data_IF_696561266744
#
_entry.id   IF_696561266744
#
_cell.length_a   1.000
_cell.length_b   1.000
_cell.length_c   1.000
_cell.angle_alpha   90.00
_cell.angle_beta   90.00
_cell.angle_gamma   90.00
#
_symmetry.space_group_name_H-M   'P 1'
#
loop_
_entity.id
_entity.type
_entity.pdbx_description
1 polymer ?
#
# COMPACT_ATOMS: atom_id res chain seq x y z
N UNK A 1 2.69 -4.93 42.84
CA UNK A 1 3.70 -5.27 42.02
C UNK A 1 2.70 -5.27 40.37
N UNK A 2 3.27 -4.36 39.40
CA UNK A 2 2.71 -4.32 37.83
C UNK A 2 3.14 -5.51 37.18
N UNK A 3 1.89 -6.21 36.48
CA UNK A 3 2.64 -7.38 35.58
C UNK A 3 2.39 -6.48 34.04
N UNK A 4 3.42 -6.23 33.32
CA UNK A 4 3.47 -5.59 32.07
C UNK A 4 3.76 -6.88 31.18
N UNK A 5 3.59 -7.39 30.15
CA UNK A 5 3.85 -8.29 29.80
C UNK A 5 3.00 -9.13 28.81
N UNK A 6 2.54 -8.30 27.72
CA UNK A 6 1.61 -9.45 26.60
C UNK A 6 1.10 -7.82 25.90
N UNK A 7 1.73 -6.83 25.11
CA UNK A 7 1.48 -5.79 24.04
C UNK A 7 2.22 -6.08 22.68
N UNK A 8 4.09 -6.37 22.40
CA UNK A 8 4.55 -6.06 22.22
C UNK A 8 3.93 -7.55 20.28
N UNK A 9 3.52 -8.31 20.44
CA UNK A 9 2.73 -9.01 19.71
C UNK A 9 1.73 -8.83 18.97
N UNK A 10 0.85 -7.93 19.32
CA UNK A 10 -0.10 -8.00 18.74
C UNK A 10 -0.13 -6.70 17.24
N UNK A 11 1.15 -5.80 17.88
CA UNK A 11 0.95 -4.79 17.31
C UNK A 11 1.68 -5.14 15.73
N UNK A 12 2.78 -5.94 16.19
CA UNK A 12 4.00 -6.34 15.40
C UNK A 12 2.92 -6.88 13.86
N UNK A 13 2.08 -7.98 14.72
CA UNK A 13 1.37 -8.86 13.39
C UNK A 13 0.11 -8.36 13.07
N UNK A 14 -0.54 -7.21 13.14
CA UNK A 14 -1.08 -6.37 12.67
C UNK A 14 -0.58 -5.47 11.60
N UNK A 15 0.54 -4.67 11.95
CA UNK A 15 1.61 -4.03 11.13
C UNK A 15 1.92 -5.19 9.93
N UNK A 16 2.28 -5.99 10.09
CA UNK A 16 2.36 -6.97 9.26
C UNK A 16 1.54 -7.23 8.37
N UNK A 17 0.55 -7.94 8.83
CA UNK A 17 -0.74 -7.77 7.67
C UNK A 17 -1.29 -6.84 6.88
N UNK A 18 -1.29 -5.23 7.43
CA UNK A 18 -1.52 -3.98 6.95
C UNK A 18 -0.25 -4.06 5.44
N UNK A 19 1.02 -4.22 6.01
CA UNK A 19 2.01 -4.44 4.73
C UNK A 19 1.37 -5.26 3.85
N UNK A 20 1.43 -6.45 4.35
CA UNK A 20 0.98 -7.94 3.02
C UNK A 20 -0.04 -7.05 2.31
N UNK A 21 -1.28 -6.15 2.86
CA UNK A 21 -2.26 -5.71 2.04
C UNK A 21 -2.11 -4.62 0.56
N UNK A 22 -0.55 -3.84 1.80
CA UNK A 22 -0.43 -2.95 0.40
C UNK A 22 0.29 -3.72 -0.52
N UNK A 23 1.41 -4.19 -0.20
CA UNK A 23 2.60 -4.89 -1.01
C UNK A 23 2.04 -6.06 -1.83
N UNK A 24 0.91 -7.05 -1.74
CA UNK A 24 0.81 -8.06 -2.86
C UNK A 24 0.26 -8.17 -4.12
N UNK A 25 -0.72 -6.52 -4.49
CA UNK A 25 -0.99 -6.58 -6.18
C UNK A 25 0.50 -5.79 -6.32
N UNK A 26 1.37 -5.02 -6.01
CA UNK A 26 2.08 -4.50 -6.35
C UNK A 26 2.99 -5.70 -6.97
N UNK A 27 3.36 -6.87 -6.07
CA UNK A 27 4.34 -7.95 -6.24
C UNK A 27 3.82 -8.56 -7.25
N UNK A 28 2.41 -8.96 -7.18
CA UNK A 28 1.44 -9.68 -8.30
C UNK A 28 1.87 -9.06 -9.70
N UNK A 29 1.66 -7.58 -9.77
CA UNK A 29 1.69 -7.08 -11.22
C UNK A 29 3.46 -7.05 -11.32
N UNK A 30 4.37 -6.62 -10.83
CA UNK A 30 5.82 -7.04 -11.07
C UNK A 30 6.00 -8.35 -11.74
N UNK A 31 5.22 -9.63 -10.93
CA UNK A 31 5.63 -10.78 -11.41
C UNK A 31 5.22 -11.46 -12.83
N UNK A 32 3.67 -10.56 -13.11
CA UNK A 32 3.42 -11.05 -14.53
C UNK A 32 3.88 -10.03 -15.55
N UNK A 33 4.79 -9.20 -14.86
CA UNK A 33 5.37 -8.15 -15.86
C UNK A 33 6.48 -8.92 -16.25
N UNK A 34 7.21 -9.63 -15.64
CA UNK A 34 8.84 -10.44 -15.56
C UNK A 34 8.50 -11.38 -16.37
N UNK A 35 7.33 -11.78 -17.29
CA UNK A 35 6.62 -12.86 -18.02
C UNK A 35 6.15 -13.85 -17.44
N UNK A 36 5.76 -13.91 -16.02
CA UNK A 36 4.82 -14.98 -15.39
C UNK A 36 3.53 -15.02 -16.35
N UNK A 37 3.11 -16.61 -16.25
CA UNK A 37 1.92 -16.37 -16.30
C UNK A 37 0.30 -16.24 -15.00
N UNK A 38 -0.28 -16.19 -14.97
CA UNK A 38 -0.81 -15.71 -13.83
C UNK A 38 -1.05 -16.38 -12.37
N UNK A 39 -1.08 -18.37 -12.55
CA UNK A 39 -0.51 -18.42 -12.04
C UNK A 39 0.68 -19.40 -11.23
N UNK A 40 1.84 -18.79 -12.09
CA UNK A 40 2.93 -18.40 -11.86
C UNK A 40 3.03 -17.29 -10.91
N UNK A 41 2.45 -16.33 -11.45
CA UNK A 41 2.98 -14.56 -10.62
C UNK A 41 2.17 -15.04 -9.16
N UNK A 42 0.77 -15.76 -9.27
CA UNK A 42 0.19 -15.78 -7.60
C UNK A 42 0.81 -17.37 -6.96
N UNK A 43 1.62 -18.60 -7.47
CA UNK A 43 2.68 -18.96 -6.86
C UNK A 43 3.55 -18.05 -6.37
N UNK A 44 4.33 -17.28 -7.08
CA UNK A 44 5.33 -16.45 -7.20
C UNK A 44 5.23 -15.41 -5.86
N UNK A 45 4.22 -14.94 -5.55
CA UNK A 45 3.68 -13.84 -4.54
C UNK A 45 3.66 -14.79 -3.24
N UNK A 46 2.61 -15.70 -3.54
CA UNK A 46 2.40 -15.99 -2.22
C UNK A 46 3.78 -17.06 -1.53
N UNK A 47 4.37 -17.77 -2.33
CA UNK A 47 5.41 -18.14 -1.82
C UNK A 47 6.73 -17.19 -1.72
N UNK A 48 7.12 -16.02 -1.96
CA UNK A 48 7.48 -14.77 -1.38
C UNK A 48 7.16 -14.87 -0.32
N UNK A 49 6.09 -14.27 0.11
CA UNK A 49 5.45 -13.38 1.29
C UNK A 49 5.68 -14.66 2.21
N UNK A 50 5.50 -16.34 2.31
CA UNK A 50 5.40 -17.40 3.19
C UNK A 50 7.28 -17.34 3.05
N UNK A 51 8.02 -17.15 2.47
CA UNK A 51 9.50 -17.09 2.75
C UNK A 51 9.70 -15.71 3.56
N UNK A 52 9.53 -14.95 3.06
CA UNK A 52 9.65 -13.53 4.07
C UNK A 52 9.19 -13.68 5.62
N UNK A 53 7.98 -13.99 5.76
CA UNK A 53 7.37 -14.12 7.02
C UNK A 53 8.45 -15.52 7.85
N UNK A 54 8.47 -16.81 6.91
CA UNK A 54 9.44 -17.56 8.01
C UNK A 54 11.17 -17.21 7.84
N UNK A 55 11.18 -16.31 7.55
CA UNK A 55 12.46 -15.74 7.69
C UNK A 55 12.70 -14.64 8.42
N UNK A 56 13.31 -14.52 9.65
CA UNK A 56 13.46 -13.65 10.72
C UNK A 56 14.13 -12.23 10.09
N UNK A 57 14.50 -12.31 8.55
CA UNK A 57 15.00 -11.36 8.11
C UNK A 57 13.79 -10.38 7.93
N UNK A 58 12.58 -10.47 8.02
CA UNK A 58 11.67 -9.71 7.80
C UNK A 58 11.64 -8.59 9.12
N UNK A 59 11.50 -8.96 10.43
CA UNK A 59 12.44 -8.17 11.34
C UNK A 59 13.28 -7.20 11.47
N UNK A 60 14.05 -7.71 11.00
CA UNK A 60 15.46 -7.10 10.65
C UNK A 60 15.86 -6.48 9.54
N UNK A 61 15.10 -6.60 8.44
CA UNK A 61 15.16 -5.39 6.85
C UNK A 61 14.56 -4.74 7.44
N UNK A 62 13.85 -3.96 8.18
CA UNK A 62 13.78 -2.97 8.94
C UNK A 62 14.58 -1.61 9.23
N UNK A 63 15.67 -2.78 9.82
CA UNK A 63 17.03 -2.23 10.16
C UNK A 63 18.08 -1.70 9.60
N UNK A 64 18.59 -2.56 8.45
CA UNK A 64 19.52 -2.40 7.86
C UNK A 64 19.95 -2.05 6.07
N UNK A 65 18.36 -1.71 5.52
CA UNK A 65 18.45 -1.37 4.26
C UNK A 65 17.36 -0.46 3.62
N UNK A 66 17.36 0.98 4.31
CA UNK A 66 16.94 2.27 2.98
C UNK A 66 15.33 1.71 3.50
N UNK A 67 14.58 2.20 2.25
CA UNK A 67 12.82 2.53 2.33
C UNK A 67 12.37 0.95 2.04
N UNK A 68 11.69 0.46 2.43
CA UNK A 68 11.11 -0.90 2.61
C UNK A 68 10.40 -1.29 1.31
N UNK A 69 10.06 -0.34 0.61
CA UNK A 69 9.80 -0.51 -0.62
C UNK A 69 11.07 -1.24 -1.75
N UNK A 70 11.91 -0.66 -1.64
CA UNK A 70 13.13 -0.73 -2.71
C UNK A 70 13.30 -2.51 -2.03
N UNK A 71 13.55 -2.36 -0.71
CA UNK A 71 14.38 -3.89 -0.60
C UNK A 71 13.18 -4.94 -0.39
N UNK A 72 11.77 -5.10 -0.60
CA UNK A 72 10.62 -6.02 -0.81
C UNK A 72 10.92 -6.19 -2.80
N UNK A 73 11.14 -5.26 -3.36
CA UNK A 73 11.49 -5.48 -4.99
C UNK A 73 12.45 -5.86 -5.12
N UNK A 74 13.72 -5.74 -4.48
CA UNK A 74 15.06 -6.48 -4.67
C UNK A 74 14.94 -8.20 -4.21
N UNK A 75 14.26 -8.32 -3.07
CA UNK A 75 14.38 -9.45 -2.52
C UNK A 75 13.18 -10.19 -3.59
N UNK A 76 12.26 -9.69 -4.07
CA UNK A 76 11.35 -10.38 -4.86
C UNK A 76 12.24 -10.95 -6.13
N UNK A 77 13.02 -10.40 -6.42
CA UNK A 77 13.46 -10.17 -7.86
C UNK A 77 14.72 -11.30 -7.50
N UNK A 78 14.96 -11.66 -6.62
CA UNK A 78 16.45 -12.66 -6.21
C UNK A 78 14.96 -13.90 -5.60
N UNK A 79 14.05 -13.61 -5.03
CA UNK A 79 13.39 -15.01 -4.54
C UNK A 79 12.90 -15.38 -5.63
N UNK A 80 12.17 -14.39 -7.07
CA UNK A 80 11.99 -15.23 -8.44
C UNK A 80 13.30 -16.20 -9.24
N UNK A 81 14.36 -15.49 -9.08
CA UNK A 81 15.58 -15.96 -9.83
C UNK A 81 16.10 -17.56 -8.79
N UNK A 82 15.71 -17.65 -7.72
CA UNK A 82 15.73 -18.67 -7.35
C UNK A 82 14.90 -19.65 -7.50
N UNK A 83 13.91 -19.36 -7.33
CA UNK A 83 12.79 -20.07 -7.97
C UNK A 83 12.67 -20.46 -8.70
N UNK A 84 13.13 -20.09 -10.35
CA UNK A 84 13.22 -20.23 -11.58
C UNK A 84 14.49 -21.53 -11.41
N UNK A 85 15.92 -21.23 -11.01
CA UNK A 85 16.71 -21.63 -10.62
C UNK A 85 16.44 -23.05 -10.01
N UNK A 86 15.56 -23.42 -9.42
CA UNK A 86 14.90 -24.47 -8.37
C UNK A 86 14.25 -25.11 -9.09
N UNK A 87 13.11 -24.74 -9.96
CA UNK A 87 12.30 -25.16 -11.25
C UNK A 87 13.04 -25.85 -12.00
N UNK A 88 13.97 -25.40 -12.81
CA UNK A 88 14.98 -25.56 -13.76
C UNK A 88 15.69 -26.97 -12.98
N UNK A 89 16.34 -27.12 -11.88
CA UNK A 89 16.57 -27.71 -10.95
C UNK A 89 16.05 -29.00 -10.76
N UNK A 90 14.66 -28.77 -10.07
CA UNK A 90 13.87 -30.22 -9.63
C UNK A 90 12.52 -29.50 -10.24
N UNK A 91 11.86 -30.99 -10.97
CA UNK A 91 10.85 -31.19 -11.45
C UNK A 91 10.26 -32.42 -9.79
N UNK A 92 9.53 -31.64 -9.07
CA UNK A 92 8.57 -32.10 -8.36
C UNK A 92 8.63 -31.85 -7.05
N UNK A 93 8.02 -31.38 -6.16
CA UNK A 93 6.98 -31.59 -4.58
C UNK A 93 7.70 -30.60 -3.86
N UNK A 94 7.07 -29.92 -3.38
CA UNK A 94 6.85 -28.93 -2.26
C UNK A 94 5.72 -28.27 -1.30
N UNK A 95 5.51 -29.05 -0.90
CA UNK A 95 4.30 -28.62 0.18
C UNK A 95 4.66 -26.94 0.45
N UNK A 96 3.73 -25.90 0.23
CA UNK A 96 3.85 -24.88 0.74
C UNK A 96 2.42 -24.42 2.02
N UNK A 97 3.20 -23.41 3.04
CA UNK A 97 2.55 -23.04 3.81
C UNK A 97 1.63 -21.58 3.08
N UNK A 98 0.33 -21.96 2.76
CA UNK A 98 -0.70 -20.85 2.29
C UNK A 98 -0.47 -19.62 3.36
N UNK A 99 0.27 -18.62 2.67
CA UNK A 99 -0.28 -16.77 3.01
C UNK A 99 -1.71 -16.35 2.96
N UNK A 100 -2.64 -16.33 3.74
CA UNK A 100 -3.87 -15.79 3.22
C UNK A 100 -3.84 -14.38 2.44
N UNK A 101 -3.96 -14.33 1.34
CA UNK A 101 -3.75 -13.30 0.45
C UNK A 101 -4.87 -13.25 -0.72
N UNK A 102 -5.65 -11.85 -0.67
CA UNK A 102 -6.67 -12.27 -1.52
C UNK A 102 -6.29 -12.05 -2.89
N UNK A 103 -5.56 -13.11 -3.30
CA UNK A 103 -5.33 -13.16 -5.27
C UNK A 103 -6.54 -13.42 -5.74
N UNK A 104 -8.07 -13.01 -5.73
CA UNK A 104 -9.08 -13.89 -6.33
C UNK A 104 -9.52 -12.12 -7.62
N UNK A 105 -9.03 -11.81 -7.43
CA UNK A 105 -9.49 -10.70 -8.45
C UNK A 105 -8.24 -10.03 -8.95
N UNK A 106 -7.08 -10.72 -8.60
CA UNK A 106 -5.81 -10.71 -9.08
C UNK A 106 -5.74 -10.19 -10.83
N UNK A 107 -6.01 -11.35 -11.53
CA UNK A 107 -6.11 -11.09 -12.57
C UNK A 107 -7.18 -10.46 -13.63
N UNK A 108 -8.50 -10.07 -12.47
CA UNK A 108 -9.20 -8.82 -13.38
C UNK A 108 -8.53 -7.72 -13.07
N UNK A 109 -7.84 -7.35 -11.86
CA UNK A 109 -7.20 -5.86 -12.23
C UNK A 109 -6.39 -5.80 -12.96
N UNK A 110 -5.53 -6.82 -13.33
CA UNK A 110 -4.49 -6.84 -14.44
C UNK A 110 -4.76 -6.65 -15.93
N UNK A 111 -5.58 -7.25 -15.94
CA UNK A 111 -6.74 -7.46 -17.17
C UNK A 111 -6.83 -6.26 -18.01
N UNK A 112 -7.25 -4.89 -16.73
CA UNK A 112 -7.90 -3.83 -17.59
C UNK A 112 -6.93 -2.37 -16.38
N UNK A 113 -5.73 -2.72 -16.45
CA UNK A 113 -4.78 -2.38 -16.46
C UNK A 113 -4.23 -1.68 -17.93
N UNK A 114 -3.42 -0.57 -17.89
CA UNK A 114 -2.99 0.25 -19.73
C UNK A 114 -2.15 -0.56 -19.58
N UNK A 115 -2.03 -0.98 -21.26
CA UNK A 115 -0.61 -1.30 -21.47
C UNK A 115 0.30 -0.02 -21.85
N UNK A 116 1.47 -0.25 -20.59
CA UNK A 116 2.20 0.94 -20.23
C UNK A 116 3.39 0.71 -20.97
N UNK A 117 4.26 1.63 -21.65
CA UNK A 117 5.71 0.99 -21.80
C UNK A 117 6.40 1.45 -20.69
N UNK A 118 6.10 1.93 -19.45
CA UNK A 118 6.55 1.49 -17.97
C UNK A 118 7.38 0.53 -17.64
N UNK A 119 8.26 0.59 -17.04
CA UNK A 119 9.46 -0.77 -16.91
C UNK A 119 8.59 -1.57 -15.52
N UNK A 120 8.65 -2.14 -15.29
CA UNK A 120 8.15 -3.25 -14.40
C UNK A 120 8.20 -3.17 -12.78
N UNK A 121 9.51 -1.96 -12.60
CA UNK A 121 10.01 -0.87 -12.28
C UNK A 121 8.80 0.03 -11.58
N UNK A 122 8.80 0.78 -12.34
CA UNK A 122 7.95 2.27 -12.36
C UNK A 122 6.14 1.28 -12.25
N UNK A 123 6.43 0.41 -12.75
CA UNK A 123 4.52 -0.34 -12.68
C UNK A 123 4.60 -0.91 -11.00
N UNK A 124 5.53 -1.06 -10.25
CA UNK A 124 4.90 -1.79 -8.89
C UNK A 124 5.34 -0.49 -7.82
N UNK A 125 5.71 0.82 -8.87
CA UNK A 125 6.32 1.83 -7.60
C UNK A 125 4.32 2.67 -7.69
N UNK A 126 4.27 2.58 -8.78
CA UNK A 126 2.57 2.94 -9.18
C UNK A 126 1.55 2.39 -8.49
N UNK A 127 1.48 1.15 -8.91
CA UNK A 127 0.67 0.38 -7.92
C UNK A 127 1.17 0.66 -6.74
N UNK A 128 2.03 0.26 -5.84
CA UNK A 128 2.65 1.06 -4.63
C UNK A 128 1.39 1.97 -3.81
N UNK A 129 1.76 3.09 -4.81
CA UNK A 129 1.02 4.38 -4.29
C UNK A 129 -0.48 4.25 -4.50
N UNK A 130 -0.84 3.73 -5.31
CA UNK A 130 -2.28 3.61 -5.52
C UNK A 130 -2.93 2.80 -4.22
N UNK A 131 -2.20 2.17 -4.25
CA UNK A 131 -3.06 1.05 -2.99
C UNK A 131 -2.45 1.38 -1.58
N UNK A 132 -1.35 2.08 -1.00
CA UNK A 132 -1.58 2.94 0.08
C UNK A 132 -2.51 4.12 0.11
N UNK A 133 -2.35 5.27 -1.49
CA UNK A 133 -3.69 5.85 -1.39
C UNK A 133 -5.18 5.48 -1.01
N UNK A 134 -5.27 4.31 -1.33
CA UNK A 134 -6.82 3.77 -1.12
C UNK A 134 -6.57 3.70 0.36
N UNK A 135 -5.60 2.70 0.51
CA UNK A 135 -5.68 2.12 2.47
C UNK A 135 -6.12 3.23 3.17
N UNK A 136 -4.85 4.93 2.99
CA UNK A 136 -4.90 5.35 3.91
C UNK A 136 -6.57 6.37 3.40
N UNK A 137 -7.26 6.87 2.18
CA UNK A 137 -8.95 6.66 2.33
C UNK A 137 -9.49 6.18 2.86
N UNK A 138 -9.54 4.90 2.65
CA UNK A 138 -10.51 4.20 3.50
C UNK A 138 -10.05 4.36 5.03
N UNK A 139 -8.71 4.39 5.98
CA UNK A 139 -9.12 4.34 7.23
C UNK A 139 -9.85 6.03 7.62
N UNK A 140 -9.38 6.56 6.53
CA UNK A 140 -9.97 8.08 6.68
C UNK A 140 -11.20 8.37 7.05
N UNK A 141 -11.95 7.40 5.91
CA UNK A 141 -13.24 7.10 5.50
C UNK A 141 -14.03 6.53 6.97
N UNK A 142 -13.21 5.91 7.39
CA UNK A 142 -13.82 4.80 8.73
C UNK A 142 -13.81 5.76 10.18
N UNK A 143 -12.75 6.10 10.10
CA UNK A 143 -12.92 7.81 11.36
C UNK A 143 -13.88 8.64 10.79
N UNK A 144 -14.24 8.98 9.87
CA UNK A 144 -15.49 10.07 9.59
C UNK A 144 -16.93 9.36 9.79
N UNK A 145 -16.95 8.20 9.85
CA UNK A 145 -18.01 7.40 9.51
C UNK A 145 -18.01 6.96 11.44
N UNK A 146 -17.70 6.75 11.95
CA UNK A 146 -17.29 6.59 13.18
C UNK A 146 -17.54 7.74 14.03
N UNK A 147 -16.90 8.88 13.67
CA UNK A 147 -17.44 10.05 14.37
C UNK A 147 -18.96 10.86 14.05
N UNK A 148 -19.85 10.01 13.20
CA UNK A 148 -21.16 10.10 12.40
C UNK A 148 -21.12 10.99 11.25
N UNK A 149 -20.26 11.18 10.88
CA UNK A 149 -20.00 12.36 9.89
C UNK A 149 -19.81 11.62 8.51
N UNK A 150 -20.14 10.27 7.97
CA UNK A 150 -19.71 9.88 6.95
C UNK A 150 -20.19 10.74 5.95
N UNK A 151 -21.64 11.27 6.32
CA UNK A 151 -21.38 12.28 4.41
C UNK A 151 -21.14 13.14 4.35
N UNK A 152 -20.41 13.98 5.82
CA UNK A 152 -19.45 14.79 5.23
C UNK A 152 -18.60 14.32 4.75
N UNK A 153 -18.03 13.35 5.14
CA UNK A 153 -16.75 12.51 4.35
C UNK A 153 -16.82 12.66 2.69
N UNK A 154 -18.53 11.69 2.26
CA UNK A 154 -18.62 11.71 1.19
C UNK A 154 -18.53 13.03 0.26
N UNK A 155 -19.03 13.81 0.75
CA UNK A 155 -19.63 15.16 0.29
C UNK A 155 -17.92 15.90 -0.39
N UNK A 156 -17.04 15.76 0.73
CA UNK A 156 -15.83 16.49 0.99
C UNK A 156 -14.60 15.73 -0.25
N UNK A 157 -15.11 14.03 0.18
CA UNK A 157 -13.43 13.56 -0.35
C UNK A 157 -12.89 13.48 -1.83
N UNK A 158 -14.09 14.53 -2.34
CA UNK A 158 -13.15 14.87 -4.16
C UNK A 158 -12.29 15.97 -4.04
N UNK A 159 -12.43 16.34 -2.49
CA UNK A 159 -11.38 17.48 -2.60
C UNK A 159 -10.09 17.29 -1.88
N UNK A 160 -10.20 16.00 -1.97
CA UNK A 160 -8.21 15.47 -1.52
C UNK A 160 -7.32 15.60 -2.72
N UNK A 161 -7.62 15.60 -3.57
CA UNK A 161 -6.68 15.37 -4.43
C UNK A 161 -6.88 16.44 -5.71
N UNK A 162 -8.02 17.39 -5.22
CA UNK A 162 -7.91 18.94 -6.23
C UNK A 162 -7.54 20.26 -5.38
N UNK A 163 -6.76 20.61 -5.39
CA UNK A 163 -6.22 22.13 -5.15
C UNK A 163 -6.76 23.24 -5.12
N UNK A 164 -7.98 23.05 -6.54
CA UNK A 164 -7.99 24.27 -7.46
C UNK A 164 -9.93 23.73 -7.83
N UNK A 165 -10.62 24.11 -6.52
CA UNK A 165 -11.51 23.48 -6.84
C UNK A 165 -12.47 24.59 -5.65
N UNK A 166 -11.91 25.68 -5.32
CA UNK A 166 -12.69 26.62 -4.54
C UNK A 166 -14.19 26.91 -5.00
N UNK A 167 -14.45 26.84 -6.36
CA UNK A 167 -14.90 28.02 -7.27
C UNK A 167 -16.80 26.60 -6.98
N UNK A 168 -16.35 24.68 -5.99
CA UNK A 168 -17.51 24.43 -6.09
C UNK A 168 -18.10 24.01 -4.57
N UNK A 169 -16.88 25.03 -3.85
CA UNK A 169 -17.26 24.81 -1.99
C UNK A 169 -18.99 25.03 -2.33
N UNK A 170 -19.41 26.23 -2.72
CA UNK A 170 -20.73 26.70 -2.76
C UNK A 170 -21.91 25.30 -2.98
N UNK A 171 -21.40 23.73 -4.03
CA UNK A 171 -22.19 23.12 -4.07
C UNK A 171 -22.08 21.92 -2.60
N UNK A 172 -21.08 22.04 -2.14
CA UNK A 172 -20.62 21.39 -0.73
C UNK A 172 -21.28 22.10 0.75
N UNK A 173 -21.17 23.21 0.03
CA UNK A 173 -21.88 24.07 1.14
C UNK A 173 -23.86 23.86 1.31
N UNK A 174 -24.36 23.64 0.18
CA UNK A 174 -25.79 23.86 0.13
C UNK A 174 -26.11 22.24 0.35
N UNK A 175 -25.09 21.66 0.18
CA UNK A 175 -25.30 19.67 0.13
C UNK A 175 -25.47 19.53 1.76
N UNK A 176 -24.91 20.72 2.37
CA UNK A 176 -24.22 19.97 3.89
C UNK A 176 -24.74 21.20 4.59
N UNK A 177 -25.50 21.92 4.07
CA UNK A 177 -26.51 23.15 4.75
C UNK A 177 -25.74 23.76 6.08
N UNK A 178 -24.17 23.78 5.38
CA UNK A 178 -23.08 24.91 6.27
C UNK A 178 -22.87 25.68 5.48
N UNK A 179 -22.26 26.60 6.20
CA UNK A 179 -21.66 27.80 5.22
C UNK A 179 -20.24 27.87 4.24
N UNK A 180 -20.31 28.24 3.10
CA UNK A 180 -18.69 27.96 2.45
C UNK A 180 -17.38 28.12 2.96
N UNK A 181 -17.53 28.69 3.93
CA UNK A 181 -16.30 29.24 4.98
C UNK A 181 -16.28 27.82 5.64
N UNK A 182 -17.07 27.80 6.09
CA UNK A 182 -17.01 26.21 6.98
C UNK A 182 -16.79 25.05 6.27
N UNK A 183 -17.19 24.85 4.89
CA UNK A 183 -16.57 24.26 3.96
C UNK A 183 -14.91 24.22 3.96
N UNK A 184 -14.41 24.83 3.37
CA UNK A 184 -13.16 25.65 3.17
C UNK A 184 -12.30 24.98 5.05
N UNK A 185 -13.09 25.35 6.10
CA UNK A 185 -12.31 25.07 6.97
C UNK A 185 -12.58 23.11 7.10
N UNK A 186 -13.13 22.45 6.82
CA UNK A 186 -13.90 21.15 7.16
C UNK A 186 -12.74 20.66 5.63
N UNK A 187 -12.29 20.83 4.46
CA UNK A 187 -11.95 20.40 3.62
C UNK A 187 -10.19 20.66 4.27
N UNK A 188 -10.19 21.84 4.76
CA UNK A 188 -8.51 22.14 5.49
C UNK A 188 -8.20 20.90 6.42
N UNK A 189 -9.54 20.88 7.18
CA UNK A 189 -8.91 19.67 8.29
C UNK A 189 -8.72 18.23 8.12
N UNK A 190 -9.48 17.88 6.77
CA UNK A 190 -9.57 16.55 5.93
C UNK A 190 -8.68 16.12 5.28
N UNK A 191 -8.24 17.56 4.79
CA UNK A 191 -6.66 17.40 3.86
C UNK A 191 -5.06 17.07 4.94
N UNK A 192 -5.70 17.78 6.44
CA UNK A 192 -4.46 17.66 6.95
C UNK A 192 -4.40 16.80 8.20
N UNK A 193 -5.68 16.03 8.07
CA UNK A 193 -5.95 14.44 8.72
C UNK A 193 -5.52 13.13 7.70
N UNK A 194 -6.22 13.33 6.55
CA UNK A 194 -5.21 12.53 5.12
C UNK A 194 -3.57 12.61 5.19
N UNK A 195 -3.16 13.90 5.21
CA UNK A 195 -1.67 14.26 5.12
C UNK A 195 -1.08 13.17 6.31
N UNK A 196 -1.87 13.24 7.79
CA UNK A 196 -1.23 12.89 8.58
C UNK A 196 -1.04 11.27 8.92
N UNK A 197 -1.94 10.56 8.19
CA UNK A 197 -2.01 9.18 8.18
C UNK A 197 -0.92 8.23 7.26
N UNK A 198 -1.27 9.18 5.84
CA UNK A 198 -0.20 8.81 5.17
C UNK A 198 1.24 9.12 5.32
N UNK A 199 1.55 9.85 6.38
CA UNK A 199 2.78 9.64 6.97
C UNK A 199 2.95 8.87 8.26
N UNK A 200 2.24 8.64 9.14
CA UNK A 200 1.98 7.16 9.90
C UNK A 200 2.41 5.98 9.51
N UNK A 201 1.77 5.78 7.58
CA UNK A 201 1.83 4.67 7.11
C UNK A 201 3.31 4.68 6.50
N UNK A 202 3.84 5.84 6.05
CA UNK A 202 5.12 5.62 5.24
C UNK A 202 6.57 5.48 6.78
N UNK A 203 6.03 6.21 7.77
CA UNK A 203 6.92 5.93 8.83
C UNK A 203 6.64 4.70 9.10
N UNK A 204 5.99 3.58 8.96
CA UNK A 204 6.02 2.28 9.43
C UNK A 204 6.77 1.43 8.24
N UNK A 205 7.25 2.38 7.11
CA UNK A 205 7.83 1.77 5.89
C UNK A 205 9.51 2.01 6.13
N UNK A 206 9.90 3.27 6.57
CA UNK A 206 11.04 3.42 6.74
C UNK A 206 11.63 3.66 8.00
N UNK A 207 13.16 3.75 8.27
CA UNK A 207 13.95 3.24 9.04
C UNK A 207 14.13 5.23 9.97
N UNK A 208 14.33 5.88 9.28
CA UNK A 208 14.32 6.97 9.88
C UNK A 208 13.06 8.35 9.82
N UNK A 209 12.58 8.87 10.83
CA UNK A 209 11.67 10.07 10.52
C UNK A 209 12.22 11.00 9.20
N UNK A 210 13.32 10.91 9.36
CA UNK A 210 13.74 12.15 8.30
C UNK A 210 14.02 11.51 6.80
N UNK A 211 13.53 10.35 6.51
CA UNK A 211 13.21 9.59 5.27
C UNK A 211 11.51 9.87 4.91
N UNK A 212 11.04 10.25 5.72
CA UNK A 212 9.35 9.89 5.29
C UNK A 212 9.33 11.09 4.36
N UNK A 213 10.05 12.78 4.17
CA UNK A 213 9.58 13.33 3.55
C UNK A 213 10.28 13.38 1.38
N UNK A 214 11.12 12.55 1.64
CA UNK A 214 11.80 11.60 0.52
C UNK A 214 10.77 10.46 -0.07
N UNK A 215 10.22 9.84 1.26
CA UNK A 215 9.62 8.82 0.38
C UNK A 215 8.13 9.22 -0.20
N UNK A 216 7.59 10.54 0.69
CA UNK A 216 6.37 11.08 0.21
C UNK A 216 6.70 11.50 -1.21
N UNK A 217 8.04 12.50 -1.96
CA UNK A 217 8.03 12.83 -3.25
C UNK A 217 7.97 11.66 -4.22
N UNK A 218 8.29 10.63 -3.40
CA UNK A 218 8.54 9.30 -4.32
C UNK A 218 7.50 8.71 -5.11
N UNK A 219 6.45 8.62 -3.93
CA UNK A 219 5.45 8.39 -3.66
C UNK A 219 4.66 9.62 -5.09
N UNK A 220 4.65 10.81 -5.42
CA UNK A 220 4.10 11.69 -6.10
C UNK A 220 4.77 11.30 -7.27
N UNK A 221 6.30 11.21 -7.14
CA UNK A 221 6.63 11.34 -8.69
C UNK A 221 6.32 10.04 -9.65
N UNK A 222 5.92 8.67 -8.48
CA UNK A 222 5.56 7.81 -9.34
C UNK A 222 4.33 8.01 -9.95
N UNK A 223 3.23 8.80 -9.23
CA UNK A 223 2.27 9.10 -9.92
C UNK A 223 1.49 9.89 -11.13
N UNK A 224 3.20 10.69 -11.02
CA UNK A 224 2.94 11.88 -12.52
C UNK A 224 3.58 11.46 -13.52
N UNK A 225 4.70 10.48 -13.34
CA UNK A 225 4.93 9.59 -14.54
C UNK A 225 4.18 9.01 -15.49
N UNK A 226 3.83 9.69 -16.34
CA UNK A 226 2.81 8.92 -17.34
C UNK A 226 3.98 8.17 -18.81
#
# INVERSE_FOLDING_TARGET
MLSTGKQDGSDADQTLSALCQIYWYPLYSFARRQGCDSTTAQDMTQGFFTHLLESRDFRSAKRERGRFRSFLLVSMRHFMLNEWEKQRAKKRGGDRVHVSLNLSDAESRYAVQPATTETAEAAFDREWALTLLEHVQSQLESEYADAGNAETFECLKRYLTTERQEDRYQDAADQLGISTSAVKSAVHRLRKRFRHILRAEIAQTVEAEADVDDELKSLFAALTKR
#
